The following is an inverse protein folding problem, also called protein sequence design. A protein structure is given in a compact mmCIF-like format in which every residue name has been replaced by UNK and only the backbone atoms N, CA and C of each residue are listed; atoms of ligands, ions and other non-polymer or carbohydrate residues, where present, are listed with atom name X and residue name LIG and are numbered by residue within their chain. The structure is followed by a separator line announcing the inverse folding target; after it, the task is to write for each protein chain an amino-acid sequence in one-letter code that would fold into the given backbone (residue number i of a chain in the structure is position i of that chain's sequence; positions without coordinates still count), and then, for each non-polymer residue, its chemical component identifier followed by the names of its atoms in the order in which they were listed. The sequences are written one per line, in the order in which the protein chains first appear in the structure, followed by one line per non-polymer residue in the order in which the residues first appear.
data_IF_006174379436
#
_entry.id   IF_006174379436
#
_cell.length_a   1.000
_cell.length_b   1.000
_cell.length_c   1.000
_cell.angle_alpha   90.00
_cell.angle_beta   90.00
_cell.angle_gamma   90.00
#
_symmetry.space_group_name_H-M   'P 1'
#
loop_
_entity.id
_entity.type
_entity.pdbx_description
1 polymer ?
#
# COMPACT_ATOMS: atom_id res chain seq x y z
N UNK A 1 10.57 2.65 18.58
CA UNK A 1 8.82 2.39 18.79
C UNK A 1 8.65 2.51 17.25
N UNK A 2 7.89 1.77 16.55
CA UNK A 2 7.42 1.97 14.80
C UNK A 2 6.64 3.36 14.71
N UNK A 3 6.76 4.46 14.23
CA UNK A 3 6.18 5.74 14.01
C UNK A 3 4.59 5.22 13.16
N UNK A 4 3.72 5.73 13.81
CA UNK A 4 2.28 5.38 13.33
C UNK A 4 2.33 6.18 11.75
N UNK A 5 1.58 5.24 11.05
CA UNK A 5 1.44 5.60 9.48
C UNK A 5 0.61 7.04 9.48
N UNK A 6 1.38 8.14 8.64
CA UNK A 6 0.86 9.23 9.01
C UNK A 6 -0.31 9.39 8.03
N UNK A 7 -1.30 11.13 7.92
CA UNK A 7 -2.23 11.40 7.04
C UNK A 7 -1.41 11.52 5.42
N UNK A 8 -0.54 12.08 5.47
CA UNK A 8 0.87 12.45 3.96
C UNK A 8 1.06 10.94 3.65
N UNK A 9 1.80 10.26 3.94
CA UNK A 9 2.13 8.87 3.93
C UNK A 9 0.75 7.59 3.22
N UNK A 10 -0.50 8.45 4.29
CA UNK A 10 -1.59 7.37 3.08
C UNK A 10 -1.98 8.42 1.96
N UNK A 11 -2.17 9.80 1.73
CA UNK A 11 -2.46 10.18 0.91
C UNK A 11 -0.95 10.05 -0.43
N UNK A 12 0.21 9.63 -0.11
CA UNK A 12 1.39 9.49 -1.07
C UNK A 12 0.45 7.46 -1.31
N UNK A 13 0.34 6.71 -0.83
CA UNK A 13 -0.08 5.62 -1.00
C UNK A 13 -1.18 5.13 -2.32
N UNK A 14 -2.19 6.45 -1.83
CA UNK A 14 -3.72 6.38 -2.66
C UNK A 14 -2.98 7.13 -4.16
N UNK A 15 -2.08 7.90 -4.17
CA UNK A 15 -1.77 8.95 -5.15
C UNK A 15 -0.77 7.42 -6.03
N UNK A 16 -0.88 6.45 -5.49
CA UNK A 16 0.09 5.17 -6.84
C UNK A 16 -0.86 4.19 -6.97
N UNK A 17 -2.20 4.09 -5.97
CA UNK A 17 -3.30 3.17 -6.32
C UNK A 17 -4.42 3.85 -7.08
N UNK A 18 -4.53 5.16 -7.29
CA UNK A 18 -5.33 5.60 -7.97
C UNK A 18 -5.66 5.40 -9.65
N UNK A 19 -4.28 5.79 -10.36
CA UNK A 19 -3.81 5.86 -11.41
C UNK A 19 -3.94 4.50 -12.16
N UNK A 20 -4.24 3.33 -11.48
CA UNK A 20 -4.05 1.67 -11.57
C UNK A 20 -5.87 1.72 -11.53
N UNK A 21 -6.56 2.22 -11.48
CA UNK A 21 -7.59 2.32 -11.79
C UNK A 21 -8.78 1.54 -9.78
N UNK A 22 -7.99 1.66 -8.31
CA UNK A 22 -8.12 1.16 -7.43
C UNK A 22 -8.59 2.43 -6.68
N UNK A 23 -10.07 2.24 -6.29
CA UNK A 23 -10.23 3.11 -5.33
C UNK A 23 -10.05 3.34 -4.27
N UNK A 24 -9.99 4.40 -3.48
CA UNK A 24 -9.34 4.62 -1.88
C UNK A 24 -10.32 3.67 -1.12
N UNK A 25 -11.68 3.52 -0.98
CA UNK A 25 -12.70 3.07 -0.45
C UNK A 25 -12.24 1.62 -0.22
N UNK A 26 -11.58 0.89 -1.92
CA UNK A 26 -11.52 -0.66 -1.56
C UNK A 26 -10.32 -0.62 -0.92
N UNK A 27 -9.22 0.16 -0.40
CA UNK A 27 -8.42 -0.17 0.12
C UNK A 27 -8.47 0.27 1.78
N UNK A 28 -8.07 -1.00 2.67
CA UNK A 28 -7.54 -0.68 4.27
C UNK A 28 -6.09 -0.48 4.74
N UNK A 29 -5.45 0.51 5.10
CA UNK A 29 -4.45 1.02 5.56
C UNK A 29 -4.81 1.28 7.00
N UNK A 30 -3.67 0.15 7.86
CA UNK A 30 -3.72 0.15 9.11
C UNK A 30 -2.59 1.32 9.38
N UNK A 31 -3.03 2.24 10.53
CA UNK A 31 -1.87 2.64 11.20
C UNK A 31 -0.84 2.38 11.81
N UNK A 32 -0.76 1.34 12.39
CA UNK A 32 0.13 0.40 12.79
C UNK A 32 0.48 0.01 11.55
N UNK A 33 2.28 0.67 11.51
CA UNK A 33 3.05 -0.58 10.06
C UNK A 33 3.57 -1.41 11.01
N UNK A 34 4.10 -2.58 10.22
CA UNK A 34 4.27 -3.76 10.43
C UNK A 34 5.84 -4.31 9.69
N UNK A 35 6.81 -4.48 10.14
CA UNK A 35 7.87 -4.87 9.57
C UNK A 35 8.18 -6.25 9.30
N UNK A 36 7.89 -7.68 8.07
CA UNK A 36 7.88 -6.70 7.12
C UNK A 36 6.54 -6.23 6.85
N UNK A 37 6.45 -5.01 5.59
CA UNK A 37 5.17 -4.71 5.20
C UNK A 37 4.48 -5.89 4.33
N UNK A 38 3.51 -5.18 3.91
CA UNK A 38 2.38 -6.69 3.39
C UNK A 38 1.24 -5.71 2.30
N UNK A 39 1.13 -6.51 0.98
CA UNK A 39 0.03 -6.07 0.31
C UNK A 39 -0.69 -7.38 0.25
N UNK A 40 -2.28 -7.32 0.45
CA UNK A 40 -3.01 -8.66 0.18
C UNK A 40 -4.28 -8.50 -0.14
N UNK A 41 -5.06 -8.94 -1.00
CA UNK A 41 -6.82 -9.16 -0.89
C UNK A 41 -7.21 -9.68 0.04
N UNK A 42 -8.33 -8.94 0.96
CA UNK A 42 -9.46 -9.16 1.51
C UNK A 42 -10.84 -9.63 0.58
N UNK A 43 -11.46 -10.03 1.98
CA UNK A 43 -12.61 -10.84 1.50
C UNK A 43 -13.42 -9.78 0.90
N UNK A 44 -13.75 -9.88 -0.46
CA UNK A 44 -14.92 -8.86 -1.08
C UNK A 44 -14.34 -7.94 -1.68
N UNK A 45 -13.73 -8.02 -2.39
CA UNK A 45 -12.46 -7.18 -3.27
C UNK A 45 -11.37 -6.19 -2.73
N UNK A 46 -11.80 -6.14 -1.71
CA UNK A 46 -11.06 -5.10 -0.98
C UNK A 46 -9.18 -5.51 -0.89
N UNK A 47 -8.69 -4.54 -0.49
CA UNK A 47 -6.87 -4.79 -0.76
C UNK A 47 -6.59 -4.16 0.92
N UNK A 48 -5.55 -4.59 1.65
CA UNK A 48 -5.13 -4.33 2.69
C UNK A 48 -3.51 -4.22 2.43
N UNK A 49 -3.14 -2.69 2.64
CA UNK A 49 -2.06 -1.94 2.16
C UNK A 49 -1.50 -2.12 3.58
N UNK A 50 -0.50 -2.76 4.24
CA UNK A 50 0.55 -2.64 5.95
C UNK A 50 2.07 -2.03 4.73
N UNK A 51 1.87 -0.82 5.50
CA UNK A 51 2.96 0.16 5.37
C UNK A 51 4.61 -0.68 5.94
N UNK A 52 5.22 -1.23 5.59
CA UNK A 52 6.43 -1.57 5.63
C UNK A 52 7.16 -0.40 6.28
N UNK A 53 7.79 -0.51 7.63
CA UNK A 53 8.38 0.83 8.09
C UNK A 53 9.82 0.09 8.97
N UNK A 54 10.55 0.09 8.25
CA UNK A 54 11.82 0.15 8.89
C UNK A 54 12.59 1.42 8.67
N UNK A 55 13.73 1.42 9.59
CA UNK A 55 13.63 3.61 10.19
C UNK A 55 14.16 4.21 9.04
N UNK A 56 13.37 5.23 8.02
CA UNK A 56 13.66 5.78 6.79
C UNK A 56 12.79 5.34 5.84
N UNK A 57 12.71 4.37 5.19
CA UNK A 57 12.31 3.76 3.96
C UNK A 57 10.99 3.38 3.25
N UNK A 58 10.25 4.62 3.70
CA UNK A 58 8.89 4.50 3.31
C UNK A 58 8.86 4.88 1.96
N UNK A 59 9.63 5.67 1.15
CA UNK A 59 9.71 6.31 -0.16
C UNK A 59 10.33 5.18 -1.07
N UNK A 60 11.89 3.95 -0.50
CA UNK A 60 11.88 3.07 -1.12
C UNK A 60 10.57 2.10 -1.18
N UNK A 61 9.77 1.59 -0.31
CA UNK A 61 8.80 0.68 -0.10
C UNK A 61 7.45 1.33 -1.36
N UNK A 62 7.24 2.59 -0.77
CA UNK A 62 6.26 3.13 -1.81
C UNK A 62 6.59 3.06 -3.05
N UNK A 63 7.89 2.86 -4.07
CA UNK A 63 8.06 2.69 -5.04
C UNK A 63 7.94 1.48 -5.51
N UNK A 64 7.46 0.09 -4.38
CA UNK A 64 7.45 -1.38 -4.82
C UNK A 64 6.16 -1.77 -4.64
N UNK A 65 5.47 -0.33 -3.94
CA UNK A 65 3.89 -0.61 -3.67
C UNK A 65 3.23 -0.89 -5.16
N UNK A 66 3.33 0.21 -6.42
CA UNK A 66 2.58 -0.08 -7.81
C UNK A 66 2.72 -1.82 -8.19
N UNK A 67 3.82 -1.96 -7.91
CA UNK A 67 4.34 -3.10 -8.69
C UNK A 67 3.43 -4.72 -7.86
N UNK A 68 3.97 -4.36 -6.61
CA UNK A 68 3.18 -5.17 -5.86
C UNK A 68 1.19 -5.55 -6.26
N UNK A 69 0.92 -4.29 -6.30
CA UNK A 69 -0.57 -4.19 -6.39
C UNK A 69 -0.87 -4.41 -7.74
N UNK A 70 -0.57 -4.01 -8.75
CA UNK A 70 -0.86 -4.88 -9.72
C UNK A 70 -0.33 -6.44 -10.82
N UNK A 71 0.38 -6.83 -9.57
CA UNK A 71 0.95 -8.02 -9.29
C UNK A 71 -0.19 -9.06 -8.97
N UNK A 72 -0.81 -8.64 -7.20
CA UNK A 72 -1.91 -9.16 -6.78
C UNK A 72 -3.02 -9.31 -7.76
N UNK A 73 -3.20 -7.77 -8.43
CA UNK A 73 -4.62 -7.81 -9.18
C UNK A 73 -4.52 -8.63 -10.50
N UNK A 74 -3.72 -8.86 -10.69
CA UNK A 74 -3.42 -9.56 -12.42
C UNK A 74 -2.94 -8.70 -13.50
N UNK A 75 -2.72 -7.64 -13.28
CA UNK A 75 -3.14 -6.28 -14.25
C UNK A 75 -1.15 -6.52 -14.53
N UNK A 76 -1.74 -7.23 -15.97
CA UNK A 76 -0.60 -7.58 -16.98
C UNK A 76 0.32 -6.01 -17.21
N UNK A 77 1.69 -6.17 -17.34
CA UNK A 77 2.88 -4.86 -17.23
C UNK A 77 2.27 -4.76 -18.47
N UNK A 78 1.66 -4.14 -18.98
CA UNK A 78 1.20 -3.98 -20.49
C UNK A 78 2.49 -2.80 -20.98
#
# INVERSE_FOLDING_TARGET
MPKAVTLKEIERIFAVIEPIGISREAVIIPLRPEHPGRVRKLAGGKIEIVVERDDNEFEGWLTKLDGQVRDLMGLERG
#
